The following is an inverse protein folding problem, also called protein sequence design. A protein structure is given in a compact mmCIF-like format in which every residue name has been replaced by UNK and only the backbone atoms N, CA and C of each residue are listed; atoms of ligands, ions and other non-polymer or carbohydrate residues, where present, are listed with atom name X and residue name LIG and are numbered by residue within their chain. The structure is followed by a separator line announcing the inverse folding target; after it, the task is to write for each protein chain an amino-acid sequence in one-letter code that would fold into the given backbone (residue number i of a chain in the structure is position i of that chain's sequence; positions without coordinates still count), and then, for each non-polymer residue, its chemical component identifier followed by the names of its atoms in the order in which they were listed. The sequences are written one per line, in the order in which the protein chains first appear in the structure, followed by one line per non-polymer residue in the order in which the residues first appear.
data_IF_707782449291
#
_entry.id   IF_707782449291
#
_cell.length_a   1.000
_cell.length_b   1.000
_cell.length_c   1.000
_cell.angle_alpha   90.00
_cell.angle_beta   90.00
_cell.angle_gamma   90.00
#
_symmetry.space_group_name_H-M   'P 1'
#
loop_
_entity.id
_entity.type
_entity.pdbx_description
1 polymer ?
#
# COMPACT_ATOMS: atom_id res chain seq x y z
N UNK A 1 4.84 -20.09 -20.32
CA UNK A 1 3.02 -19.90 -19.66
C UNK A 1 2.73 -18.89 -18.66
N UNK A 2 2.26 -17.80 -18.76
CA UNK A 2 2.69 -17.10 -17.13
C UNK A 2 1.34 -17.31 -16.62
N UNK A 3 1.40 -16.95 -15.33
CA UNK A 3 0.38 -16.78 -14.27
C UNK A 3 0.10 -15.90 -13.95
N UNK A 4 -1.45 -15.87 -14.13
CA UNK A 4 -2.06 -14.61 -14.24
C UNK A 4 -1.91 -13.96 -12.86
N UNK A 5 -2.71 -12.81 -12.38
CA UNK A 5 -2.87 -12.64 -11.11
C UNK A 5 -4.00 -12.23 -11.06
N UNK A 6 -4.78 -12.94 -9.79
CA UNK A 6 -5.89 -12.75 -9.73
C UNK A 6 -5.85 -12.42 -8.72
N UNK A 7 -6.63 -11.16 -8.51
CA UNK A 7 -6.94 -10.44 -6.97
C UNK A 7 -8.22 -10.79 -6.53
N UNK A 8 -8.11 -11.59 -5.08
CA UNK A 8 -9.07 -11.86 -4.49
C UNK A 8 -9.44 -10.90 -3.55
N UNK A 9 -10.60 -10.43 -3.66
CA UNK A 9 -10.69 -9.49 -2.24
C UNK A 9 -11.78 -10.39 -1.81
N UNK A 10 -11.30 -10.57 -0.16
CA UNK A 10 -12.02 -11.44 0.79
C UNK A 10 -13.18 -10.60 1.58
N UNK A 11 -14.29 -10.78 2.02
CA UNK A 11 -14.67 -9.54 2.78
C UNK A 11 -15.83 -10.17 3.66
N UNK A 12 -15.59 -10.93 4.66
CA UNK A 12 -15.91 -11.81 5.68
C UNK A 12 -17.32 -10.66 6.54
N UNK A 13 -18.41 -12.19 6.67
CA UNK A 13 -19.88 -11.51 7.11
C UNK A 13 -20.40 -12.29 7.93
N UNK A 14 -21.31 -12.04 9.47
CA UNK A 14 -22.19 -12.39 10.40
C UNK A 14 -23.31 -11.59 10.50
N UNK A 15 -23.68 -10.47 9.76
CA UNK A 15 -24.59 -8.98 10.29
C UNK A 15 -24.68 -8.26 8.68
N UNK A 16 -25.55 -7.53 8.64
CA UNK A 16 -26.24 -7.51 7.39
C UNK A 16 -25.32 -5.92 6.75
N UNK A 17 -24.25 -6.17 7.35
CA UNK A 17 -23.12 -4.42 6.87
C UNK A 17 -22.02 -4.72 6.47
N UNK A 18 -21.64 -5.27 5.17
CA UNK A 18 -21.41 -5.53 4.56
C UNK A 18 -21.53 -5.77 2.60
N UNK A 19 -20.78 -4.37 2.41
CA UNK A 19 -21.26 -4.29 0.74
C UNK A 19 -20.15 -4.47 -0.03
N UNK A 20 -20.35 -5.36 -1.27
CA UNK A 20 -19.40 -5.36 -2.30
C UNK A 20 -20.08 -4.16 -3.75
N UNK A 21 -19.65 -3.26 -3.81
CA UNK A 21 -19.90 -2.22 -4.67
C UNK A 21 -19.16 -2.39 -6.36
N UNK A 22 -19.60 -3.07 -7.51
CA UNK A 22 -18.68 -2.34 -8.65
C UNK A 22 -19.15 -1.89 -9.35
N UNK A 23 -18.09 -0.58 -10.30
CA UNK A 23 -19.16 0.60 -11.37
C UNK A 23 -19.62 -0.04 -12.63
N UNK A 24 -20.82 0.60 -12.64
CA UNK A 24 -21.61 -0.32 -13.49
C UNK A 24 -20.76 -0.21 -15.25
N UNK A 25 -19.39 -0.46 -15.19
CA UNK A 25 -18.81 -1.07 -16.25
C UNK A 25 -17.63 -2.29 -15.88
N UNK A 26 -17.73 -2.23 -14.60
CA UNK A 26 -17.22 -3.57 -14.13
C UNK A 26 -17.89 -4.49 -13.94
N UNK A 27 -19.42 -4.33 -13.44
CA UNK A 27 -20.73 -4.97 -13.03
C UNK A 27 -20.64 -6.43 -13.45
N UNK A 28 -20.34 -6.28 -15.08
CA UNK A 28 -20.89 -7.60 -16.15
C UNK A 28 -19.48 -8.46 -16.20
N UNK A 29 -18.36 -7.93 -15.96
CA UNK A 29 -17.15 -9.02 -15.50
C UNK A 29 -16.57 -9.47 -14.23
N UNK A 30 -17.77 -9.22 -13.62
CA UNK A 30 -17.67 -9.35 -12.03
C UNK A 30 -18.17 -10.87 -11.21
N UNK A 31 -18.06 -11.64 -10.95
CA UNK A 31 -18.74 -12.68 -10.06
C UNK A 31 -18.76 -12.95 -8.86
N UNK A 32 -19.62 -12.70 -8.37
CA UNK A 32 -19.55 -12.79 -6.65
C UNK A 32 -20.02 -14.28 -6.03
N UNK A 33 -19.30 -14.99 -5.42
CA UNK A 33 -19.27 -16.14 -5.08
C UNK A 33 -19.00 -16.01 -3.18
N UNK A 34 -20.19 -16.63 -2.49
CA UNK A 34 -20.23 -16.57 -1.14
C UNK A 34 -19.36 -17.60 -0.75
N UNK A 35 -17.74 -17.85 -0.18
CA UNK A 35 -17.39 -18.61 0.42
C UNK A 35 -17.86 -19.46 1.78
N UNK A 36 -17.09 -20.48 1.94
CA UNK A 36 -17.55 -21.21 3.14
C UNK A 36 -16.75 -20.60 4.42
N UNK A 37 -17.44 -20.77 5.74
CA UNK A 37 -17.56 -20.17 7.11
C UNK A 37 -15.32 -20.81 7.37
N UNK A 38 -14.49 -19.74 7.30
CA UNK A 38 -12.95 -19.89 7.73
C UNK A 38 -13.02 -19.70 9.81
N UNK A 39 -14.29 -19.92 9.89
CA UNK A 39 -13.66 -20.06 11.54
C UNK A 39 -14.24 -18.93 12.26
N UNK A 40 -14.17 -17.70 11.48
CA UNK A 40 -14.98 -16.40 11.38
C UNK A 40 -16.46 -16.56 11.91
N UNK A 41 -16.99 -15.52 12.55
CA UNK A 41 -18.27 -15.29 12.41
C UNK A 41 -19.30 -14.94 10.77
N UNK A 42 -18.56 -13.78 10.57
CA UNK A 42 -18.04 -13.73 8.92
C UNK A 42 -17.92 -14.62 7.95
N UNK A 43 -19.02 -14.63 6.99
CA UNK A 43 -18.80 -15.47 5.76
C UNK A 43 -18.14 -14.56 4.60
N UNK A 44 -16.73 -15.15 4.06
CA UNK A 44 -16.25 -14.27 2.86
C UNK A 44 -17.09 -14.28 1.64
N UNK A 45 -17.06 -13.03 1.14
CA UNK A 45 -17.61 -12.74 -0.34
C UNK A 45 -16.38 -12.57 -1.12
N UNK A 46 -16.11 -13.12 -2.21
CA UNK A 46 -15.35 -13.12 -3.16
C UNK A 46 -15.79 -12.76 -4.33
N UNK A 47 -15.43 -11.79 -5.02
CA UNK A 47 -15.42 -10.90 -5.90
C UNK A 47 -14.49 -11.35 -7.06
N UNK A 48 -14.56 -11.92 -8.25
CA UNK A 48 -13.75 -12.13 -9.38
C UNK A 48 -14.26 -11.48 -10.68
N UNK A 49 -12.56 -10.46 -10.63
CA UNK A 49 -12.94 -9.92 -12.37
C UNK A 49 -12.54 -10.72 -13.32
N UNK A 50 -13.17 -11.50 -14.07
CA UNK A 50 -13.45 -11.90 -15.44
C UNK A 50 -12.48 -11.25 -16.31
N UNK A 51 -12.09 -10.11 -16.59
CA UNK A 51 -11.43 -9.34 -17.36
C UNK A 51 -10.17 -8.83 -17.01
N UNK A 52 -9.38 -8.93 -18.36
CA UNK A 52 -7.60 -9.31 -18.81
C UNK A 52 -7.38 -7.57 -17.88
N UNK A 53 -6.49 -7.49 -16.94
CA UNK A 53 -6.51 -6.29 -16.44
C UNK A 53 -5.06 -5.54 -17.37
N UNK A 54 -4.99 -4.60 -17.78
CA UNK A 54 -3.82 -4.56 -18.61
C UNK A 54 -3.08 -3.38 -17.09
N UNK A 55 -2.23 -4.55 -16.76
CA UNK A 55 -1.13 -3.90 -15.26
C UNK A 55 -0.75 -2.68 -16.07
N UNK A 56 -0.45 -1.48 -15.96
CA UNK A 56 -0.04 -0.76 -16.27
C UNK A 56 1.93 -0.87 -15.77
N UNK A 57 2.29 -0.85 -16.61
CA UNK A 57 3.83 -1.37 -15.66
C UNK A 57 4.44 0.53 -15.63
N UNK A 58 4.17 0.67 -14.46
CA UNK A 58 4.72 1.58 -13.76
C UNK A 58 6.10 1.86 -14.22
N UNK A 59 6.32 2.62 -14.52
CA UNK A 59 7.81 3.38 -14.87
C UNK A 59 8.30 4.17 -13.41
N UNK A 60 7.49 3.80 -12.73
CA UNK A 60 7.71 4.84 -11.34
C UNK A 60 8.95 4.14 -10.40
N UNK A 61 10.37 4.91 -10.57
CA UNK A 61 11.36 4.21 -9.73
C UNK A 61 11.04 3.86 -8.54
N UNK A 62 11.27 2.87 -7.94
CA UNK A 62 10.99 2.39 -6.74
C UNK A 62 12.64 2.38 -6.21
N UNK A 63 12.21 2.35 -4.62
CA UNK A 63 13.49 1.87 -3.56
C UNK A 63 14.07 0.94 -3.96
N UNK A 64 15.27 1.08 -4.12
CA UNK A 64 16.09 -0.34 -3.76
C UNK A 64 17.05 -0.23 -2.59
N UNK A 65 16.33 -0.62 -1.53
CA UNK A 65 16.58 -0.90 0.02
C UNK A 65 17.99 -1.65 0.18
N UNK A 66 18.53 -2.81 -0.86
CA UNK A 66 19.57 -3.15 -1.20
C UNK A 66 20.73 -2.85 -1.34
N UNK A 67 20.37 -1.22 -1.71
CA UNK A 67 21.38 -0.44 -2.25
C UNK A 67 21.67 1.24 -1.39
N UNK A 68 20.66 0.58 -0.33
CA UNK A 68 20.85 2.00 0.59
C UNK A 68 22.04 1.78 1.22
N UNK A 69 22.23 3.35 1.62
CA UNK A 69 23.53 3.98 2.60
C UNK A 69 22.89 3.72 3.70
N UNK A 70 22.48 2.93 4.79
CA UNK A 70 21.95 2.86 6.06
C UNK A 70 22.40 3.25 6.72
N UNK A 71 24.05 3.39 6.97
CA UNK A 71 24.72 4.18 8.05
C UNK A 71 24.72 5.72 8.11
N UNK A 72 24.88 6.22 6.70
CA UNK A 72 24.56 7.46 6.52
C UNK A 72 23.33 8.15 6.42
N UNK A 73 21.63 7.37 6.04
CA UNK A 73 20.82 7.61 6.30
C UNK A 73 20.31 7.48 7.72
N UNK A 74 20.95 6.81 8.76
CA UNK A 74 20.70 6.76 10.14
C UNK A 74 20.84 8.33 10.62
N UNK A 75 22.46 8.63 10.48
CA UNK A 75 22.84 9.45 11.14
C UNK A 75 22.53 10.71 10.60
N UNK A 76 22.01 11.26 9.06
CA UNK A 76 21.43 11.78 8.69
C UNK A 76 20.13 12.35 9.66
N UNK A 77 19.02 11.12 10.23
CA UNK A 77 18.18 11.29 10.64
C UNK A 77 18.37 11.64 11.93
N UNK A 78 19.09 11.09 13.08
CA UNK A 78 19.12 11.31 13.87
C UNK A 78 20.27 12.71 14.37
N UNK A 79 20.58 13.32 13.11
CA UNK A 79 21.22 14.45 13.35
C UNK A 79 20.04 15.50 13.00
N UNK A 80 19.12 15.33 12.32
CA UNK A 80 17.84 16.00 11.57
C UNK A 80 16.94 16.32 12.96
N UNK A 81 17.02 14.98 13.77
CA UNK A 81 15.70 14.81 15.00
C UNK A 81 15.88 15.80 16.02
N UNK A 82 17.64 15.82 16.78
CA UNK A 82 18.42 16.94 16.98
C UNK A 82 17.91 18.40 16.98
N UNK A 83 18.07 18.40 15.52
CA UNK A 83 17.90 19.96 14.84
C UNK A 83 16.37 20.67 14.67
N UNK A 84 15.17 19.90 14.58
CA UNK A 84 14.44 20.15 14.63
C UNK A 84 13.90 20.95 16.03
N UNK A 85 13.12 22.07 15.86
CA UNK A 85 12.54 22.26 17.07
C UNK A 85 11.08 21.79 17.24
N UNK A 86 10.66 21.71 18.23
CA UNK A 86 9.12 21.14 18.47
C UNK A 86 8.20 22.72 18.57
N UNK A 87 7.16 22.46 17.67
CA UNK A 87 6.46 23.79 17.74
C UNK A 87 5.12 23.33 18.70
N UNK A 88 4.05 23.82 18.88
CA UNK A 88 3.01 23.46 19.64
C UNK A 88 1.94 22.92 18.83
N UNK A 89 1.82 22.90 17.59
CA UNK A 89 1.16 22.07 16.69
C UNK A 89 1.27 20.69 16.49
N UNK A 90 1.56 19.59 16.53
CA UNK A 90 1.31 18.18 16.12
C UNK A 90 1.23 18.57 15.07
N UNK A 91 0.44 18.37 14.02
CA UNK A 91 0.37 18.48 12.69
C UNK A 91 1.64 19.21 11.93
N UNK A 92 2.65 20.07 12.35
CA UNK A 92 3.45 21.08 12.16
C UNK A 92 4.64 20.07 11.99
N UNK A 93 4.94 19.20 13.64
CA UNK A 93 5.99 18.58 14.06
C UNK A 93 5.84 17.67 13.23
N UNK A 94 4.60 16.86 13.00
CA UNK A 94 4.57 15.71 12.20
C UNK A 94 5.26 16.02 10.77
N UNK A 95 4.80 16.66 9.97
CA UNK A 95 4.80 17.47 8.83
C UNK A 95 6.32 17.27 8.96
N UNK A 96 6.91 18.02 9.77
CA UNK A 96 8.70 18.40 9.93
C UNK A 96 9.51 17.14 9.49
N UNK A 97 9.20 16.34 10.81
CA UNK A 97 9.75 15.12 10.98
C UNK A 97 9.52 14.44 10.01
N UNK A 98 8.21 13.82 8.94
CA UNK A 98 8.35 13.18 8.18
C UNK A 98 9.21 13.71 6.65
N UNK A 99 9.25 15.17 6.79
CA UNK A 99 9.87 15.79 5.50
C UNK A 99 11.24 15.32 5.53
N UNK A 100 11.46 15.18 6.85
CA UNK A 100 13.14 15.08 7.37
C UNK A 100 13.41 13.49 7.04
N UNK A 101 12.97 12.35 6.89
CA UNK A 101 12.86 11.62 6.85
C UNK A 101 12.72 11.20 5.30
N UNK A 102 12.29 12.09 4.96
CA UNK A 102 11.74 11.76 3.04
C UNK A 102 12.97 12.01 2.21
N UNK A 103 13.51 13.30 3.39
CA UNK A 103 15.06 14.28 2.50
C UNK A 103 16.10 13.21 2.25
N UNK A 104 16.01 12.39 4.14
CA UNK A 104 16.95 11.84 4.44
C UNK A 104 16.95 10.33 3.46
N UNK A 105 15.87 9.76 3.08
CA UNK A 105 15.77 8.63 2.44
C UNK A 105 15.99 8.86 0.83
N UNK A 106 15.32 9.76 0.37
CA UNK A 106 16.01 10.95 -1.02
C UNK A 106 17.41 10.29 -1.29
N UNK A 107 18.03 10.82 -0.44
CA UNK A 107 19.60 11.09 -0.55
C UNK A 107 20.75 9.86 -0.66
N UNK A 108 19.78 8.91 0.39
CA UNK A 108 20.95 7.88 1.13
C UNK A 108 20.27 6.52 0.45
N UNK A 109 19.01 6.38 0.08
CA UNK A 109 18.27 5.40 -0.56
C UNK A 109 17.91 5.30 -1.98
N UNK A 110 18.80 4.28 -3.30
CA UNK A 110 18.89 4.84 -4.34
C UNK A 110 17.29 4.46 -4.60
N UNK A 111 16.93 5.24 -5.94
CA UNK A 111 15.69 4.98 -6.89
C UNK A 111 15.51 4.11 -8.14
N UNK A 112 15.31 2.89 -8.73
CA UNK A 112 15.47 2.52 -10.02
C UNK A 112 13.93 1.81 -9.91
N UNK A 113 14.11 0.96 -11.19
CA UNK A 113 13.51 -0.21 -11.28
C UNK A 113 14.47 -1.43 -11.07
N UNK A 114 13.55 -2.35 -10.16
CA UNK A 114 13.98 -3.57 -9.54
C UNK A 114 13.76 -4.44 -10.79
#
# INVERSE_FOLDING_TARGET
MARLPIFHIVIIRKKPLDISIASSDLGPSCKWTLLENLGSDNLPTLIELEKRQLVPTSNNKQWIFKKADWQSFAEAVDNGIKSIPLKDSVDLNWSSFKEMILRAAKKYIPRGVN
#
